data_IF_543509830200
#
_entry.id   IF_543509830200
#
_cell.length_a   1.000
_cell.length_b   1.000
_cell.length_c   1.000
_cell.angle_alpha   90.00
_cell.angle_beta   90.00
_cell.angle_gamma   90.00
#
_symmetry.space_group_name_H-M   'P 1'
#
loop_
_entity.id
_entity.type
_entity.pdbx_description
1 polymer ?
#
# COMPACT_ATOMS: atom_id res chain seq x y z
N UNK A 1 -4.65 8.57 6.49
CA UNK A 1 -4.65 7.51 7.48
C UNK A 1 -3.82 6.48 7.59
N UNK A 2 -3.45 5.49 6.03
CA UNK A 2 -2.65 4.59 5.84
C UNK A 2 -1.14 4.77 6.40
N UNK A 3 -0.55 5.75 5.45
CA UNK A 3 0.51 6.29 6.47
C UNK A 3 0.69 6.76 7.82
N UNK A 4 -0.05 7.04 8.20
CA UNK A 4 -0.31 7.90 10.02
C UNK A 4 -0.56 6.54 11.09
N UNK A 5 -1.06 5.92 10.49
CA UNK A 5 -0.92 4.13 10.94
C UNK A 5 0.47 3.73 11.44
N UNK A 6 0.84 3.73 10.20
CA UNK A 6 2.33 3.14 9.89
C UNK A 6 3.43 4.19 10.77
N UNK A 7 2.90 5.03 10.71
CA UNK A 7 3.66 6.02 11.72
C UNK A 7 3.67 6.46 13.06
N UNK A 8 2.84 5.65 14.14
CA UNK A 8 2.30 5.61 15.27
C UNK A 8 3.20 4.56 15.95
N UNK A 9 4.14 3.77 15.18
CA UNK A 9 4.93 2.99 15.82
C UNK A 9 6.27 2.57 14.55
N UNK A 10 7.21 3.62 14.56
CA UNK A 10 7.51 3.41 12.97
C UNK A 10 8.96 2.38 13.22
N UNK A 11 9.14 2.06 14.17
CA UNK A 11 10.31 1.22 14.52
C UNK A 11 9.51 -0.63 14.10
N UNK A 12 7.80 -0.38 14.45
CA UNK A 12 7.06 -1.86 14.33
C UNK A 12 8.13 -2.35 12.71
N UNK A 13 8.63 -3.98 12.98
CA UNK A 13 9.04 -4.56 12.01
C UNK A 13 7.60 -5.49 11.18
N UNK A 14 7.44 -4.78 10.22
CA UNK A 14 6.46 -5.25 8.99
C UNK A 14 6.90 -6.97 8.27
N UNK A 15 6.30 -8.10 8.07
CA UNK A 15 6.03 -8.60 6.97
C UNK A 15 6.40 -8.11 5.62
N UNK A 16 7.33 -8.34 4.76
CA UNK A 16 6.96 -7.71 3.28
C UNK A 16 6.48 -8.93 2.54
N UNK A 17 5.85 -8.83 1.28
CA UNK A 17 4.81 -9.62 0.42
C UNK A 17 5.85 -9.91 -0.07
N UNK A 18 6.63 -11.76 -0.46
CA UNK A 18 7.99 -12.03 -0.94
C UNK A 18 7.43 -12.10 -2.35
N UNK A 19 7.82 -11.51 -3.24
CA UNK A 19 8.06 -12.11 -4.79
C UNK A 19 7.53 -11.48 -5.53
N UNK A 20 6.26 -10.69 -5.43
CA UNK A 20 5.17 -10.01 -5.90
C UNK A 20 5.85 -9.24 -7.45
N UNK A 21 6.53 -9.02 -7.73
CA UNK A 21 7.69 -8.72 -8.63
C UNK A 21 7.22 -9.87 -9.50
N UNK A 22 7.61 -11.17 -9.13
CA UNK A 22 7.56 -12.14 -10.43
C UNK A 22 6.11 -12.76 -10.16
N UNK A 23 5.22 -12.62 -9.15
CA UNK A 23 4.32 -13.43 -9.22
C UNK A 23 3.11 -12.82 -10.60
N UNK A 24 2.23 -14.30 -11.19
CA UNK A 24 1.34 -13.80 -11.91
C UNK A 24 0.16 -12.91 -11.23
N UNK A 25 -0.39 -12.14 -12.22
CA UNK A 25 -1.27 -11.27 -12.00
C UNK A 25 -2.66 -11.87 -10.72
N UNK A 26 -3.31 -12.82 -11.06
CA UNK A 26 -4.42 -13.70 -10.03
C UNK A 26 -3.39 -13.88 -8.97
N UNK A 27 -2.34 -14.64 -8.59
CA UNK A 27 -1.70 -14.67 -7.58
C UNK A 27 -1.51 -13.59 -7.15
N UNK A 28 -0.84 -12.55 -7.49
CA UNK A 28 -0.89 -11.44 -7.23
C UNK A 28 -1.98 -11.07 -6.00
N UNK A 29 -3.24 -10.75 -6.77
CA UNK A 29 -4.12 -10.06 -6.36
C UNK A 29 -4.60 -10.70 -4.98
N UNK A 30 -4.17 -12.00 -4.80
CA UNK A 30 -4.54 -13.12 -3.76
C UNK A 30 -3.70 -12.88 -2.82
N UNK A 31 -2.30 -12.38 -2.77
CA UNK A 31 -1.38 -12.23 -2.02
C UNK A 31 -0.90 -11.26 -0.71
N UNK A 32 -0.95 -12.31 0.26
CA UNK A 32 -1.32 -11.56 1.87
C UNK A 32 0.04 -11.92 2.80
N UNK A 33 0.11 -11.10 3.50
CA UNK A 33 1.21 -11.80 4.66
C UNK A 33 0.85 -11.49 6.16
N UNK A 34 1.19 -11.99 7.07
CA UNK A 34 0.13 -11.92 8.39
C UNK A 34 1.17 -10.60 8.82
N UNK A 35 1.08 -10.09 9.96
CA UNK A 35 1.47 -8.32 10.55
C UNK A 35 2.31 -7.74 8.86
N UNK A 36 1.76 -7.75 7.91
CA UNK A 36 2.73 -6.83 6.87
C UNK A 36 1.97 -4.97 6.86
N UNK A 37 2.28 -4.29 6.03
CA UNK A 37 1.68 -3.10 5.69
C UNK A 37 0.51 -3.08 5.65
N UNK A 38 -0.18 -3.97 4.76
CA UNK A 38 -1.86 -4.22 4.31
C UNK A 38 -2.18 -4.49 5.59
N UNK A 39 -2.17 -5.30 6.44
CA UNK A 39 -2.50 -5.63 7.65
C UNK A 39 -2.82 -4.59 8.89
N UNK A 40 -1.95 -3.55 8.76
CA UNK A 40 -1.86 -2.03 9.22
C UNK A 40 -3.03 -1.21 8.66
N UNK A 41 -3.24 -1.32 7.41
CA UNK A 41 -4.37 -0.40 6.85
C UNK A 41 -5.92 -1.09 7.57
N UNK A 42 -6.23 -2.32 6.96
CA UNK A 42 -7.26 -3.51 7.86
C UNK A 42 -7.39 -3.61 8.52
N UNK A 43 -6.97 -3.42 9.71
CA UNK A 43 -7.03 -3.48 11.01
C UNK A 43 -7.90 -1.88 11.65
N UNK A 44 -7.32 -0.80 11.38
CA UNK A 44 -8.60 0.19 10.94
C UNK A 44 -9.38 0.37 10.90
N UNK A 45 -10.74 0.73 11.73
CA UNK A 45 -11.85 0.35 11.51
C UNK A 45 -12.40 1.29 10.41
N UNK A 46 -12.48 2.80 10.59
CA UNK A 46 -12.46 3.46 9.52
C UNK A 46 -12.22 3.49 8.17
N UNK A 47 -11.14 2.67 8.12
CA UNK A 47 -10.52 2.32 6.63
C UNK A 47 -11.57 1.34 6.22
N UNK A 48 -11.88 0.13 7.30
CA UNK A 48 -12.63 -0.90 7.02
C UNK A 48 -14.19 -0.59 6.54
N UNK A 49 -14.41 0.54 7.55
CA UNK A 49 -15.96 1.31 7.03
C UNK A 49 -15.81 2.27 6.11
N UNK A 50 -14.75 2.71 5.50
CA UNK A 50 -14.98 3.11 4.25
C UNK A 50 -14.66 2.10 3.11
N UNK A 51 -14.94 1.00 2.94
CA UNK A 51 -14.78 -0.52 2.22
C UNK A 51 -13.85 -1.20 1.84
N UNK A 52 -12.23 -0.96 2.81
CA UNK A 52 -11.57 -2.00 3.10
C UNK A 52 -11.94 -3.32 3.62
N UNK A 53 -12.14 -4.28 2.57
CA UNK A 53 -13.03 -5.50 2.78
C UNK A 53 -11.71 -6.76 3.31
N UNK A 54 -10.51 -6.49 3.35
CA UNK A 54 -9.41 -7.51 3.76
C UNK A 54 -8.05 -7.14 3.26
N UNK A 55 -7.17 -7.99 3.73
CA UNK A 55 -5.70 -7.63 3.74
C UNK A 55 -4.96 -7.95 2.36
N UNK A 56 -5.10 -8.43 1.51
CA UNK A 56 -4.88 -8.75 0.21
C UNK A 56 -4.37 -7.89 -0.50
N UNK A 57 -3.28 -7.75 -1.40
CA UNK A 57 -2.58 -7.00 -2.46
C UNK A 57 -3.44 -6.61 -3.39
N UNK A 58 -4.60 -7.35 -3.96
CA UNK A 58 -5.57 -6.81 -4.71
C UNK A 58 -6.52 -6.32 -4.08
N UNK A 59 -6.63 -6.44 -3.13
CA UNK A 59 -8.06 -5.43 -2.36
C UNK A 59 -7.33 -3.87 -2.06
N UNK A 60 -6.10 -3.98 -1.45
CA UNK A 60 -4.99 -2.80 -0.93
C UNK A 60 -5.02 -2.12 -2.39
N UNK A 61 -5.10 -2.33 -3.64
CA UNK A 61 -4.19 -1.76 -4.25
C UNK A 61 -6.12 -1.40 -5.11
N UNK A 62 -7.12 -1.68 -4.96
CA UNK A 62 -8.33 -1.42 -5.28
C UNK A 62 -8.57 -0.33 -4.37
N UNK A 63 -8.76 -0.57 -3.10
CA UNK A 63 -9.01 0.41 -2.02
C UNK A 63 -8.39 1.35 -2.06
N UNK A 64 -6.62 1.65 -2.66
CA UNK A 64 -6.05 2.81 -2.15
C UNK A 64 -5.59 3.32 -3.32
N UNK A 65 -6.42 2.97 -4.68
CA UNK A 65 -6.70 3.29 -6.54
C UNK A 65 -4.84 3.14 -6.68
N UNK A 66 -4.17 2.17 -6.29
CA UNK A 66 -2.98 2.11 -6.59
C UNK A 66 -2.54 1.21 -8.28
N UNK A 67 -1.49 1.64 -8.59
CA UNK A 67 -0.93 0.58 -10.12
C UNK A 67 0.00 -0.54 -9.04
N UNK A 68 -0.05 -1.67 -9.90
CA UNK A 68 0.71 -2.62 -9.19
C UNK A 68 1.68 -2.12 -9.00
N UNK A 69 2.72 -1.37 -10.09
CA UNK A 69 3.97 -1.10 -9.61
C UNK A 69 4.27 -0.22 -8.56
N UNK A 70 3.32 0.51 -7.76
CA UNK A 70 3.00 1.57 -6.63
C UNK A 70 3.18 0.85 -5.66
N UNK A 71 2.21 -0.10 -5.18
CA UNK A 71 1.89 -1.18 -3.95
C UNK A 71 3.16 -2.32 -3.99
N UNK A 72 3.53 -2.51 -5.38
CA UNK A 72 4.93 -3.38 -4.87
C UNK A 72 6.38 -2.69 -4.33
N UNK A 73 6.14 -0.99 -4.90
CA UNK A 73 7.28 -0.58 -4.25
C UNK A 73 7.03 -0.50 -2.78
N UNK A 74 5.49 -0.53 -2.36
CA UNK A 74 5.32 0.04 -0.77
C UNK A 74 5.29 -1.43 0.40
N UNK A 75 5.00 -2.76 -0.66
CA UNK A 75 5.10 -4.01 0.16
C UNK A 75 6.27 -4.76 -0.74
N UNK A 76 7.02 -5.27 -1.36
CA UNK A 76 7.57 -6.15 -2.07
C UNK A 76 8.88 -6.32 -0.58
N UNK A 77 9.06 -7.55 -1.29
CA UNK A 77 10.53 -7.97 0.20
C UNK A 77 11.76 -7.98 -0.67
N UNK A 78 11.56 -7.48 -2.39
CA UNK A 78 12.77 -6.91 -2.83
C UNK A 78 13.78 -5.61 -2.88
N UNK A 79 12.86 -4.87 -2.16
CA UNK A 79 13.51 -3.70 -1.30
C UNK A 79 14.15 -3.61 0.06
N UNK A 80 13.55 -3.87 0.60
CA UNK A 80 13.64 -4.26 2.22
C UNK A 80 14.05 -5.88 2.64
N UNK A 81 13.99 -7.21 1.74
CA UNK A 81 14.26 -8.39 2.66
C UNK A 81 12.53 -9.00 2.85
N UNK A 82 12.88 -9.65 3.97
CA UNK A 82 11.84 -10.63 4.38
C UNK A 82 10.94 -9.84 5.25
N UNK A 83 11.65 -8.42 5.77
CA UNK A 83 11.00 -7.35 6.67
C UNK A 83 11.06 -5.58 6.44
N UNK A 84 10.51 -5.10 7.21
CA UNK A 84 10.55 -3.94 7.04
C UNK A 84 9.80 -2.72 7.77
N UNK A 85 10.60 -1.86 8.60
CA UNK A 85 10.12 -1.11 9.28
C UNK A 85 8.98 0.10 9.02
N UNK A 86 8.17 0.14 10.10
CA UNK A 86 7.23 0.89 9.12
C UNK A 86 6.88 2.22 9.11
N UNK A 87 8.12 3.03 9.85
CA UNK A 87 8.14 4.53 9.71
C UNK A 87 8.70 4.11 7.66
N UNK A 88 9.67 3.48 7.45
CA UNK A 88 9.92 3.41 6.02
C UNK A 88 8.85 3.32 5.13
N UNK A 89 8.17 2.08 5.65
CA UNK A 89 6.76 2.42 4.91
C UNK A 89 5.94 3.20 4.85
N UNK A 90 5.46 4.06 5.63
CA UNK A 90 5.01 5.39 6.18
C UNK A 90 5.10 6.28 4.98
N UNK A 91 6.75 6.69 5.43
CA UNK A 91 7.32 8.00 4.47
C UNK A 91 6.90 7.09 2.77
N UNK A 92 7.02 6.05 2.67
CA UNK A 92 6.43 5.54 1.20
C UNK A 92 5.41 5.73 0.70
N UNK A 93 4.25 5.09 1.38
CA UNK A 93 2.94 5.25 1.41
C UNK A 93 2.42 6.98 0.88
N UNK A 94 3.41 7.87 2.00
CA UNK A 94 3.06 9.20 1.65
C UNK A 94 3.40 9.90 0.49
N UNK A 95 4.62 9.08 -0.04
CA UNK A 95 5.20 9.72 -1.65
C UNK A 95 4.27 9.06 -2.31
N UNK A 96 4.13 8.22 -2.52
CA UNK A 96 2.85 7.93 -3.93
C UNK A 96 1.79 8.35 -3.69
N UNK A 97 0.99 8.38 -2.78
CA UNK A 97 -0.16 8.87 -2.83
C UNK A 97 -0.24 10.41 -2.60
N UNK A 98 0.68 11.29 -2.49
CA UNK A 98 0.63 12.48 -2.78
C UNK A 98 0.85 12.89 -3.89
N UNK A 99 1.50 12.35 -4.95
CA UNK A 99 1.68 12.04 -6.02
C UNK A 99 0.71 11.72 -7.08
N UNK A 100 -0.20 10.56 -6.45
CA UNK A 100 -1.33 10.02 -7.04
C UNK A 100 -1.97 11.82 -7.20
N UNK A 101 -2.61 12.22 -5.66
CA UNK A 101 -3.14 13.03 -5.56
C UNK A 101 -3.10 14.13 -6.69
N UNK A 102 -1.63 14.99 -6.80
CA UNK A 102 -1.44 15.66 -7.59
C UNK A 102 -1.29 15.75 -8.53
N UNK A 103 -1.34 14.13 -9.78
CA UNK A 103 -1.22 14.04 -10.73
C UNK A 103 -2.73 14.12 -10.92
N UNK A 104 -4.20 14.08 -10.17
CA UNK A 104 -5.54 13.89 -10.63
C UNK A 104 -5.65 15.15 -10.45
N UNK A 105 -5.20 16.24 -9.52
CA UNK A 105 -5.76 17.50 -10.24
C UNK A 105 -4.94 17.81 -11.35
N UNK A 106 -4.01 17.49 -12.00
CA UNK A 106 -2.80 18.06 -13.14
C UNK A 106 -4.38 17.62 -14.60
N UNK A 107 -4.36 16.35 -14.18
CA UNK A 107 -5.62 15.94 -14.93
C UNK A 107 -6.51 16.54 -15.23
N UNK A 108 -7.17 17.52 -14.33
CA UNK A 108 -8.84 17.85 -14.13
C UNK A 108 -8.41 19.39 -14.70
N UNK A 109 -7.26 19.63 -14.68
CA UNK A 109 -6.77 21.14 -15.19
C UNK A 109 -7.00 20.89 -16.86
N UNK A 110 -5.74 20.24 -16.81
CA UNK A 110 -5.61 19.51 -18.37
C UNK A 110 -6.78 19.14 -19.58
N UNK A 111 -7.88 19.20 -18.82
CA UNK A 111 -9.34 18.25 -19.65
C UNK A 111 -10.24 19.21 -19.43
N UNK A 112 -9.98 20.42 -18.46
CA UNK A 112 -11.69 21.58 -18.55
C UNK A 112 -11.48 22.41 -19.61
N UNK A 113 -10.65 22.60 -20.55
CA UNK A 113 -10.41 22.95 -22.19
C UNK A 113 -10.60 22.34 -22.98
#
# INVERSE_FOLDING_TARGET
RWADLLGENPSRCLAALTGTEHMRASLRQEARAAGSPITVAFEDSLLRACGLSNDSYGEAKRFFELSDWQLHDIVCSCHVGATMQAGWVSARVRRILTGNRVAAWLRQQLWAH
#
